data_IF_507202592951
#
_entry.id   IF_507202592951
#
_cell.length_a   1.000
_cell.length_b   1.000
_cell.length_c   1.000
_cell.angle_alpha   90.00
_cell.angle_beta   90.00
_cell.angle_gamma   90.00
#
_symmetry.space_group_name_H-M   'P 1'
#
loop_
_entity.id
_entity.type
_entity.pdbx_description
1 polymer ?
#
# COMPACT_ATOMS: atom_id res chain seq x y z
N UNK A 1 15.13 -29.90 -17.59
CA UNK A 1 15.75 -29.28 -18.82
C UNK A 1 14.74 -27.62 -18.53
N UNK A 2 15.13 -26.89 -17.75
CA UNK A 2 14.14 -25.44 -17.55
C UNK A 2 14.50 -24.41 -16.53
N UNK A 3 15.52 -24.21 -16.63
CA UNK A 3 16.03 -22.97 -16.17
C UNK A 3 16.53 -21.74 -17.06
N UNK A 4 16.45 -21.76 -18.23
CA UNK A 4 16.22 -20.72 -19.41
C UNK A 4 15.03 -19.92 -19.28
N UNK A 5 13.70 -20.41 -18.36
CA UNK A 5 12.76 -19.28 -18.45
C UNK A 5 12.82 -18.44 -17.46
N UNK A 6 13.68 -18.43 -16.37
CA UNK A 6 13.62 -17.71 -14.86
C UNK A 6 14.38 -16.32 -15.41
N UNK A 7 13.63 -15.09 -14.89
CA UNK A 7 14.16 -14.20 -15.06
C UNK A 7 15.68 -13.92 -13.81
N UNK A 8 16.58 -13.14 -14.26
CA UNK A 8 17.86 -13.15 -13.21
C UNK A 8 17.53 -12.23 -12.46
N UNK A 9 17.37 -12.47 -11.24
CA UNK A 9 17.41 -11.51 -10.43
C UNK A 9 17.86 -10.45 -10.47
N UNK A 10 16.81 -9.12 -10.40
CA UNK A 10 17.48 -8.19 -10.62
C UNK A 10 18.26 -6.97 -9.38
N UNK A 11 19.27 -6.57 -8.83
CA UNK A 11 19.83 -5.67 -7.95
C UNK A 11 20.04 -5.00 -7.83
N UNK A 12 19.40 -3.96 -6.85
CA UNK A 12 18.85 -2.85 -6.54
C UNK A 12 19.66 -1.97 -5.44
N UNK A 13 20.29 -0.96 -4.82
CA UNK A 13 21.17 -0.44 -4.10
C UNK A 13 20.35 -0.26 -2.61
N UNK A 14 18.84 0.17 -3.46
CA UNK A 14 18.33 1.18 -2.50
C UNK A 14 16.85 -0.22 -1.67
N UNK A 15 16.51 -0.86 -2.82
CA UNK A 15 15.59 -2.15 -2.70
C UNK A 15 15.72 -3.41 -2.69
N UNK A 16 17.02 -3.64 -2.13
CA UNK A 16 17.89 -5.03 -2.77
C UNK A 16 17.23 -5.86 -3.37
N UNK A 17 17.31 -7.00 -3.77
CA UNK A 17 17.08 -7.96 -3.96
C UNK A 17 15.65 -7.96 -4.95
N UNK A 18 14.78 -8.02 -6.39
CA UNK A 18 13.94 -8.01 -6.78
C UNK A 18 14.05 -9.48 -7.63
N UNK A 19 13.35 -10.35 -7.08
CA UNK A 19 12.54 -11.80 -8.33
C UNK A 19 11.31 -11.72 -9.23
N UNK A 20 11.19 -11.85 -9.82
CA UNK A 20 10.38 -11.91 -10.99
C UNK A 20 9.39 -13.18 -11.06
N UNK A 21 8.01 -12.66 -10.56
CA UNK A 21 6.76 -13.68 -10.30
C UNK A 21 5.48 -13.31 -11.31
N UNK A 22 5.61 -14.04 -12.08
CA UNK A 22 4.81 -13.74 -13.37
C UNK A 22 5.48 -12.08 -13.72
N UNK A 23 4.33 -11.17 -14.01
CA UNK A 23 4.30 -9.87 -15.24
C UNK A 23 5.30 -8.58 -14.09
N UNK A 24 5.74 -8.98 -12.63
CA UNK A 24 5.91 -8.25 -11.63
C UNK A 24 7.10 -8.53 -11.21
N UNK A 25 8.05 -7.57 -10.78
CA UNK A 25 9.27 -8.36 -9.80
C UNK A 25 8.69 -7.39 -8.31
N UNK A 26 9.40 -8.74 -7.54
CA UNK A 26 8.93 -9.07 -6.25
C UNK A 26 10.07 -8.54 -5.25
N UNK A 27 9.90 -7.66 -4.09
CA UNK A 27 10.64 -7.41 -3.16
C UNK A 27 10.47 -7.12 -1.61
N UNK A 28 11.43 -6.08 -1.07
CA UNK A 28 10.75 -6.12 0.65
C UNK A 28 10.94 -4.27 -0.27
N UNK A 29 10.18 -3.34 0.68
CA UNK A 29 10.38 -2.03 1.07
C UNK A 29 10.26 -1.78 2.54
N UNK A 30 10.70 -0.73 2.80
CA UNK A 30 11.30 -0.51 4.32
C UNK A 30 10.53 0.76 4.24
N UNK A 31 8.89 1.05 4.90
CA UNK A 31 7.87 1.92 5.18
C UNK A 31 7.61 2.43 6.61
N UNK A 32 8.00 3.09 6.62
CA UNK A 32 7.46 3.61 8.23
C UNK A 32 8.43 2.99 9.11
N UNK A 33 8.45 2.60 10.22
CA UNK A 33 8.62 1.11 11.06
C UNK A 33 9.19 -0.33 10.61
N UNK A 34 8.36 -0.68 9.61
CA UNK A 34 8.20 -1.64 8.95
C UNK A 34 9.18 -2.07 7.39
N UNK A 35 9.50 -3.17 7.27
CA UNK A 35 9.51 -3.69 5.90
C UNK A 35 8.30 -4.63 5.63
N UNK A 36 7.66 -4.70 4.18
CA UNK A 36 6.14 -4.92 3.60
C UNK A 36 7.09 -5.37 2.09
N UNK A 37 6.25 -6.29 1.67
CA UNK A 37 6.32 -6.90 0.26
C UNK A 37 6.46 -5.82 -0.64
N UNK A 38 7.00 -5.66 -2.07
CA UNK A 38 6.93 -5.36 -2.77
C UNK A 38 6.64 -5.77 -4.39
N UNK A 39 5.65 -5.04 -4.84
CA UNK A 39 5.64 -5.15 -6.49
C UNK A 39 6.30 -4.25 -6.78
N UNK A 40 6.26 -4.13 -8.24
CA UNK A 40 6.77 -3.70 -9.39
C UNK A 40 6.96 -4.10 -10.50
N UNK A 41 6.20 -2.96 -11.58
CA UNK A 41 6.00 -3.69 -13.02
C UNK A 41 7.17 -3.77 -13.39
N UNK A 42 7.07 -4.43 -14.96
CA UNK A 42 8.56 -4.37 -15.54
C UNK A 42 8.35 -5.97 -16.47
N UNK A 43 9.16 -5.62 -17.82
CA UNK A 43 9.33 -6.64 -18.38
C UNK A 43 10.71 -7.90 -17.80
N UNK A 44 10.55 -8.83 -18.89
CA UNK A 44 11.75 -9.99 -18.00
C UNK A 44 12.86 -9.94 -18.09
N UNK A 45 13.50 -8.90 -18.93
CA UNK A 45 14.67 -8.11 -18.62
C UNK A 45 14.93 -7.44 -17.21
N UNK A 46 14.28 -6.70 -16.47
CA UNK A 46 14.27 -6.24 -15.67
C UNK A 46 12.96 -4.86 -15.48
N UNK A 47 12.97 -4.88 -13.80
CA UNK A 47 11.82 -3.78 -13.64
C UNK A 47 11.75 -2.58 -14.64
N UNK A 48 10.35 -1.88 -14.45
CA UNK A 48 10.66 -0.50 -15.63
C UNK A 48 11.12 0.58 -14.85
N UNK A 49 11.98 1.47 -15.40
CA UNK A 49 12.64 2.01 -14.80
C UNK A 49 12.07 3.39 -14.03
N UNK A 50 10.96 3.55 -14.44
CA UNK A 50 9.96 4.98 -14.07
C UNK A 50 9.41 4.03 -12.62
N UNK A 51 8.95 3.13 -12.54
CA UNK A 51 8.60 1.83 -11.61
C UNK A 51 9.24 1.62 -10.65
N UNK A 52 10.60 1.39 -10.91
CA UNK A 52 11.71 1.35 -9.93
C UNK A 52 12.02 2.71 -9.26
N UNK A 53 12.04 3.59 -9.93
CA UNK A 53 12.32 5.37 -9.21
C UNK A 53 10.98 5.42 -8.09
N UNK A 54 10.15 5.57 -8.80
CA UNK A 54 8.50 5.86 -8.05
C UNK A 54 9.17 4.82 -6.24
N UNK A 55 9.15 3.33 -6.74
CA UNK A 55 9.21 2.56 -5.81
C UNK A 55 10.31 2.88 -4.75
N UNK A 56 11.76 3.13 -5.03
CA UNK A 56 12.99 4.15 -4.31
C UNK A 56 12.11 5.19 -3.94
N UNK A 57 11.52 6.03 -4.00
CA UNK A 57 11.00 7.59 -3.48
C UNK A 57 9.63 6.88 -2.31
N UNK A 58 8.95 6.38 -2.85
CA UNK A 58 7.71 6.09 -1.76
C UNK A 58 7.83 6.00 -0.43
N UNK A 59 9.17 5.83 0.14
CA UNK A 59 9.24 6.04 1.79
C UNK A 59 9.00 7.23 2.17
N UNK A 60 10.01 8.15 0.90
CA UNK A 60 9.72 9.67 0.95
C UNK A 60 8.24 10.29 1.28
N UNK A 61 8.15 10.16 0.35
CA UNK A 61 6.56 10.25 -0.20
C UNK A 61 5.60 9.86 0.78
N UNK A 62 5.44 8.63 1.11
CA UNK A 62 4.56 8.21 2.41
C UNK A 62 5.16 8.94 3.56
N UNK A 63 6.30 9.31 3.83
CA UNK A 63 6.88 10.12 5.57
C UNK A 63 5.63 11.84 5.01
N UNK A 64 5.91 12.31 3.50
CA UNK A 64 5.35 13.58 3.57
C UNK A 64 3.69 13.63 3.51
N UNK A 65 3.02 12.40 3.13
CA UNK A 65 1.73 12.27 3.20
C UNK A 65 0.87 11.56 4.06
N UNK A 66 1.81 11.26 4.62
CA UNK A 66 1.39 10.50 6.04
C UNK A 66 -0.26 11.10 6.58
N UNK A 67 -0.32 12.41 7.33
CA UNK A 67 -1.27 13.30 7.48
C UNK A 67 -2.05 13.20 6.79
N UNK A 68 -2.25 13.08 5.44
CA UNK A 68 -3.26 13.17 4.34
C UNK A 68 -4.26 12.02 4.44
N UNK A 69 -3.25 11.02 4.47
CA UNK A 69 -4.08 9.22 4.63
C UNK A 69 -4.16 9.36 5.69
N UNK A 70 -3.92 9.93 6.85
CA UNK A 70 -4.50 9.64 8.21
C UNK A 70 -6.04 10.44 8.03
N UNK A 71 -6.28 11.93 7.72
CA UNK A 71 -7.37 12.14 7.22
C UNK A 71 -8.12 11.12 6.11
N UNK A 72 -7.86 10.78 5.53
CA UNK A 72 -8.78 9.92 4.44
C UNK A 72 -9.28 9.17 5.24
N UNK A 73 -8.46 8.34 5.66
CA UNK A 73 -8.71 7.02 6.81
C UNK A 73 -9.92 7.46 7.68
N UNK A 74 -9.89 8.68 8.87
CA UNK A 74 -10.59 9.28 9.78
C UNK A 74 -12.23 9.58 8.65
N UNK A 75 -11.85 10.48 7.78
CA UNK A 75 -13.21 9.47 6.81
C UNK A 75 -13.86 8.71 6.39
N UNK A 76 -13.07 7.62 6.02
CA UNK A 76 -13.60 6.09 5.57
C UNK A 76 -14.14 5.63 6.81
N UNK A 77 -13.68 5.70 8.25
CA UNK A 77 -14.32 5.25 9.68
C UNK A 77 -15.23 6.13 10.11
N UNK A 78 -15.52 7.27 9.54
CA UNK A 78 -16.94 8.06 9.82
C UNK A 78 -18.44 7.07 9.53
N UNK A 79 -18.41 6.46 8.64
CA UNK A 79 -19.88 5.99 8.60
C UNK A 79 -19.36 4.49 9.19
N UNK A 80 -18.98 4.14 9.91
CA UNK A 80 -19.00 3.10 10.42
C UNK A 80 -19.38 3.21 11.94
N UNK A 81 -18.60 4.41 12.33
CA UNK A 81 -18.62 5.14 13.69
C UNK A 81 -20.70 5.15 14.06
N UNK A 82 -20.50 6.09 13.03
CA UNK A 82 -22.12 6.25 13.31
C UNK A 82 -23.35 5.02 13.08
N UNK A 83 -22.98 4.14 11.92
CA UNK A 83 -23.91 3.05 12.20
C UNK A 83 -23.84 2.12 13.62
N UNK A 84 -22.03 2.14 14.01
CA UNK A 84 -22.57 1.38 15.39
C UNK A 84 -23.37 2.30 16.62
N UNK A 85 -22.88 3.81 16.74
CA UNK A 85 -23.55 4.59 17.62
C UNK A 85 -25.06 4.50 17.42
N UNK A 86 -25.49 4.41 16.02
CA UNK A 86 -27.11 4.41 15.65
C UNK A 86 -28.30 2.96 16.25
N UNK A 87 -26.73 1.68 16.33
CA UNK A 87 -27.29 0.57 16.77
C UNK A 87 -27.41 0.00 15.35
N UNK A 88 -26.99 0.20 14.16
CA UNK A 88 -27.27 0.00 12.46
C UNK A 88 -26.72 -1.11 12.26
N UNK A 89 -25.05 -1.17 13.00
CA UNK A 89 -24.13 -2.29 12.41
C UNK A 89 -23.36 -2.67 14.61
N UNK A 90 -23.34 -4.00 14.22
CA UNK A 90 -22.73 -4.54 15.73
C UNK A 90 -21.06 -3.70 15.61
N UNK A 91 -20.80 -3.31 16.75
CA UNK A 91 -19.41 -3.54 16.73
C UNK A 91 -18.45 -4.29 16.33
N UNK A 92 -17.46 -4.01 15.57
CA UNK A 92 -16.55 -4.36 15.15
C UNK A 92 -15.77 -5.46 16.51
N UNK A 93 -14.69 -6.64 16.62
CA UNK A 93 -14.28 -7.44 17.21
C UNK A 93 -13.54 -6.95 17.69
N UNK A 94 -12.64 -5.97 17.11
CA UNK A 94 -11.54 -4.79 17.74
C UNK A 94 -11.99 -3.41 17.51
N UNK A 95 -12.18 -2.65 18.46
CA UNK A 95 -12.77 -1.53 19.11
C UNK A 95 -12.50 -0.46 18.07
N UNK A 96 -13.36 0.85 17.68
CA UNK A 96 -13.51 1.40 16.44
C UNK A 96 -12.40 2.17 17.31
N UNK A 97 -11.10 3.57 16.64
CA UNK A 97 -10.52 4.25 17.04
C UNK A 97 -11.30 4.87 17.75
N UNK A 98 -10.65 5.37 19.61
CA UNK A 98 -11.63 6.40 20.13
C UNK A 98 -11.11 8.15 19.16
N UNK A 99 -10.42 8.50 18.75
CA UNK A 99 -10.12 9.75 18.08
C UNK A 99 -10.63 9.82 16.70
N UNK A 100 -10.50 10.41 16.14
CA UNK A 100 -9.87 10.67 14.49
C UNK A 100 -9.00 11.38 14.30
N UNK A 101 -7.92 11.96 15.67
CA UNK A 101 -6.37 12.32 15.43
C UNK A 101 -5.28 11.50 14.76
N UNK A 102 -4.64 11.95 13.90
CA UNK A 102 -3.87 10.65 13.34
C UNK A 102 -3.43 9.29 13.97
N UNK A 103 -2.55 9.84 14.90
CA UNK A 103 -2.23 8.98 16.54
C UNK A 103 -3.07 7.75 16.85
N UNK A 104 -4.15 8.09 16.69
CA UNK A 104 -5.79 7.26 17.02
C UNK A 104 -5.68 6.00 15.96
N UNK A 105 -5.75 6.75 14.48
CA UNK A 105 -6.05 5.85 13.26
C UNK A 105 -4.57 5.17 12.84
N UNK A 106 -3.88 5.53 13.32
CA UNK A 106 -2.57 4.97 12.89
C UNK A 106 -1.94 3.83 13.80
N UNK A 107 -2.90 4.00 14.75
CA UNK A 107 -2.66 2.64 15.74
C UNK A 107 -4.01 1.56 15.64
N UNK A 108 -4.41 1.79 14.89
CA UNK A 108 -5.42 0.99 13.78
C UNK A 108 -5.47 0.56 12.56
N UNK A 109 -4.30 0.57 12.21
CA UNK A 109 -3.64 0.27 10.44
C UNK A 109 -2.79 -0.52 10.65
N UNK A 110 -2.75 -1.71 9.79
CA UNK A 110 -1.34 -2.44 9.04
C UNK A 110 -1.29 -2.21 7.69
N UNK A 111 0.46 -1.97 7.99
CA UNK A 111 0.76 -1.72 6.57
C UNK A 111 0.91 -3.47 6.29
N UNK A 112 0.41 -3.86 4.66
CA UNK A 112 0.45 -5.27 3.74
C UNK A 112 1.52 -5.21 3.06
N UNK A 113 1.67 -4.43 1.95
CA UNK A 113 2.30 -4.27 0.82
C UNK A 113 2.25 -3.40 0.36
N UNK A 114 3.33 -2.57 -0.79
CA UNK A 114 3.49 -1.93 -1.15
C UNK A 114 3.30 -2.41 -3.05
N UNK A 115 3.02 -1.12 -3.87
CA UNK A 115 2.96 -2.00 -5.38
C UNK A 115 3.30 -0.66 -6.19
N UNK A 116 4.08 -0.62 -7.21
CA UNK A 116 4.30 0.37 -8.58
C UNK A 116 4.00 -0.15 -9.71
N UNK A 117 2.21 0.08 -10.42
CA UNK A 117 1.96 -0.12 -11.50
C UNK A 117 1.19 0.91 -12.37
N UNK A 118 1.32 0.17 -13.58
CA UNK A 118 0.80 1.11 -14.58
C UNK A 118 -1.17 1.05 -14.62
N UNK A 119 -1.82 2.16 -14.62
CA UNK A 119 -3.14 2.28 -14.26
C UNK A 119 -3.24 3.39 -14.88
N UNK A 120 -4.07 3.21 -16.49
CA UNK A 120 -4.27 3.78 -17.28
C UNK A 120 -3.24 4.48 -18.38
N UNK A 121 -2.01 4.06 -18.03
CA UNK A 121 -0.67 4.55 -18.72
C UNK A 121 0.34 5.60 -17.69
N UNK A 122 -0.26 5.75 -16.33
CA UNK A 122 -0.15 6.49 -15.66
C UNK A 122 0.87 5.63 -14.58
N UNK A 123 2.01 6.19 -13.66
CA UNK A 123 2.43 5.09 -13.12
C UNK A 123 2.27 5.26 -11.74
N UNK A 124 1.34 4.62 -10.88
CA UNK A 124 0.62 4.73 -9.93
C UNK A 124 1.41 3.71 -8.25
N UNK A 125 2.03 4.54 -7.92
CA UNK A 125 2.51 3.66 -6.43
C UNK A 125 1.06 3.46 -5.28
N UNK A 126 1.06 2.37 -4.64
CA UNK A 126 -0.34 1.96 -4.00
C UNK A 126 0.10 1.07 -2.80
N UNK A 127 -0.12 1.87 -1.70
CA UNK A 127 0.21 0.89 -0.48
C UNK A 127 -1.16 0.93 0.03
N UNK A 128 -0.82 -0.90 0.15
CA UNK A 128 -2.49 -1.32 0.96
C UNK A 128 -2.36 -1.70 2.32
N UNK A 129 -3.57 -1.64 3.00
CA UNK A 129 -3.98 -0.95 4.37
C UNK A 129 -5.09 -2.33 4.57
N UNK A 130 -4.46 -2.96 5.77
CA UNK A 130 -5.87 -3.15 6.88
C UNK A 130 -6.00 -2.39 7.69
N UNK A 131 -7.42 -2.12 7.92
CA UNK A 131 -8.28 -1.34 8.98
C UNK A 131 -8.93 -2.17 9.83
N UNK A 132 -8.92 -1.91 11.69
CA UNK A 132 -10.19 -2.76 12.22
C UNK A 132 -10.80 -2.65 12.10
N UNK A 133 -11.88 -1.61 11.59
CA UNK A 133 -13.33 -1.17 11.84
C UNK A 133 -13.69 -1.68 10.04
N UNK A 134 -12.83 -2.32 8.89
CA UNK A 134 -13.41 -3.05 7.99
C UNK A 134 -12.46 -4.53 7.24
N UNK A 135 -13.52 -5.18 7.92
CA UNK A 135 -12.69 -5.94 8.12
C UNK A 135 -12.28 -6.83 6.63
N UNK A 136 -13.29 -6.89 5.94
CA UNK A 136 -13.69 -7.71 4.73
C UNK A 136 -12.99 -6.84 3.61
N UNK A 137 -12.56 -5.72 3.35
CA UNK A 137 -11.20 -4.96 2.62
C UNK A 137 -10.10 -4.35 3.00
N UNK A 138 -9.27 -4.88 2.15
CA UNK A 138 -8.12 -4.12 1.92
C UNK A 138 -8.38 -3.19 1.64
N UNK A 139 -7.61 -1.25 1.94
CA UNK A 139 -7.66 -0.26 1.71
C UNK A 139 -6.14 0.22 1.02
N UNK A 140 -6.07 0.82 -0.19
CA UNK A 140 -5.09 1.21 -1.02
C UNK A 140 -5.27 2.36 -1.12
N UNK A 141 -3.89 3.30 -0.24
CA UNK A 141 -3.81 4.57 -0.50
C UNK A 141 -2.78 4.97 -1.47
N UNK A 142 -3.33 5.50 -2.85
CA UNK A 142 -2.76 5.70 -3.88
C UNK A 142 -2.08 6.92 -4.14
N UNK A 143 -0.61 6.99 -4.35
CA UNK A 143 0.07 8.17 -4.81
C UNK A 143 0.47 7.97 -6.49
N UNK A 144 0.54 9.64 -6.85
CA UNK A 144 0.70 9.96 -8.26
C UNK A 144 2.33 10.91 -8.19
N UNK A 145 3.21 10.11 -8.34
CA UNK A 145 4.28 10.89 -8.41
C UNK A 145 4.80 11.00 -6.43
N UNK A 146 4.65 12.30 -5.59
CA UNK A 146 4.44 12.83 -4.49
C UNK A 146 3.69 13.33 -3.95
N UNK A 147 2.26 13.17 -4.89
CA UNK A 147 0.86 13.36 -4.00
C UNK A 147 0.11 12.28 -3.73
N UNK A 148 -0.46 12.14 -2.57
CA UNK A 148 -1.55 11.60 -2.16
C UNK A 148 -2.62 11.61 -3.16
N UNK A 149 -3.21 10.61 -3.85
CA UNK A 149 -4.52 11.34 -4.49
C UNK A 149 -5.98 10.51 -4.03
N UNK A 150 -5.72 9.52 -3.65
CA UNK A 150 -7.05 8.81 -3.17
C UNK A 150 -7.09 7.65 -2.21
N UNK A 151 -7.79 6.98 -1.64
CA UNK A 151 -8.14 5.70 -0.60
C UNK A 151 -9.21 4.88 -1.53
N UNK A 152 -8.34 3.80 -2.39
CA UNK A 152 -9.09 3.01 -3.02
C UNK A 152 -9.44 1.75 -1.97
N UNK A 153 -11.19 1.37 -2.16
CA UNK A 153 -11.20 0.11 -1.45
C UNK A 153 -11.05 -1.20 -2.50
N UNK A 154 -11.51 -1.90 -1.43
CA UNK A 154 -10.59 -3.28 -1.72
C UNK A 154 -10.18 -3.72 -2.96
N UNK A 155 -8.66 -3.44 -2.66
CA UNK A 155 -7.45 -3.78 -3.43
C UNK A 155 -7.24 -5.34 -2.91
N UNK A 156 -6.26 -5.70 -3.83
CA UNK A 156 -4.98 -7.10 -3.40
C UNK A 156 -3.94 -6.74 -3.61
N UNK A 157 -3.72 -7.02 -1.76
CA UNK A 157 -2.19 -7.17 -1.31
C UNK A 157 -1.53 -7.82 -2.17
N UNK A 158 -0.11 -7.73 -2.07
CA UNK A 158 0.70 -7.95 -3.28
C UNK A 158 1.46 -9.65 -2.85
#
# INVERSE_FOLDING_TARGET
MFDFLQARPFVDATLGELRRSGRRWRGRLRLGAGDLPLAIEGPRRGPDAGALAAARDLPRVWAQQADAVARALAEHLAPYREAVLAGESEAPRTPLPSGSDPASIWASVELLSASVTLLDGQLMSEVALAVTWDEEHTLGARFHGAAFVELNGSIRPE
#
